data_IF_741704328787
#
_entry.id   IF_741704328787
#
_cell.length_a   1.000
_cell.length_b   1.000
_cell.length_c   1.000
_cell.angle_alpha   90.00
_cell.angle_beta   90.00
_cell.angle_gamma   90.00
#
_symmetry.space_group_name_H-M   'P 1'
#
loop_
_entity.id
_entity.type
_entity.pdbx_description
1 polymer ?
#
# COMPACT_ATOMS: atom_id res chain seq x y z
N UNK A 1 13.26 17.60 -15.38
CA UNK A 1 12.63 16.02 -15.89
C UNK A 1 12.80 14.98 -14.77
N UNK A 2 11.33 14.71 -14.62
CA UNK A 2 12.12 13.22 -13.81
C UNK A 2 12.12 11.99 -14.86
N UNK A 3 13.26 11.23 -14.97
CA UNK A 3 13.59 10.16 -15.16
C UNK A 3 13.29 9.12 -14.59
N UNK A 4 13.03 7.70 -15.03
CA UNK A 4 13.39 6.71 -14.24
C UNK A 4 14.27 5.80 -15.05
N UNK A 5 14.67 4.81 -13.89
CA UNK A 5 15.81 3.56 -14.41
C UNK A 5 15.16 2.29 -14.07
N UNK A 6 15.02 1.43 -14.44
CA UNK A 6 14.60 0.40 -14.17
C UNK A 6 16.00 -0.41 -13.91
N UNK A 7 15.86 -1.13 -13.09
CA UNK A 7 17.17 -2.46 -12.22
C UNK A 7 16.17 -3.68 -12.26
N UNK A 8 17.41 -4.50 -12.05
CA UNK A 8 16.96 -6.35 -12.04
C UNK A 8 17.89 -6.73 -10.46
N UNK A 9 17.47 -5.50 -9.24
CA UNK A 9 17.77 -5.73 -7.79
C UNK A 9 16.88 -6.81 -7.53
N UNK A 10 17.14 -8.08 -7.78
CA UNK A 10 16.69 -9.34 -6.43
C UNK A 10 16.61 -9.02 -5.23
N UNK A 11 17.62 -8.97 -4.72
CA UNK A 11 17.86 -8.75 -3.52
C UNK A 11 16.67 -7.92 -2.98
N UNK A 12 16.27 -6.31 -2.76
CA UNK A 12 15.21 -5.57 -2.62
C UNK A 12 14.14 -6.15 -3.21
N UNK A 13 13.89 -6.74 -4.07
CA UNK A 13 13.41 -6.45 -5.32
C UNK A 13 12.56 -4.73 -5.79
N UNK A 14 13.63 -4.36 -6.00
CA UNK A 14 13.26 -2.87 -6.88
C UNK A 14 14.23 -3.15 -8.21
N UNK A 15 12.63 -2.65 -9.23
CA UNK A 15 12.35 -2.51 -10.50
C UNK A 15 12.40 -0.69 -10.76
N UNK A 16 12.23 -0.19 -10.13
CA UNK A 16 12.47 1.14 -10.27
C UNK A 16 13.45 1.78 -9.95
N UNK A 17 14.51 2.81 -10.34
CA UNK A 17 14.99 3.47 -9.56
C UNK A 17 14.30 5.43 -10.30
N UNK A 18 13.78 6.11 -9.64
CA UNK A 18 13.41 7.53 -10.14
C UNK A 18 14.56 8.61 -9.42
N UNK A 19 14.52 8.92 -11.00
CA UNK A 19 15.93 10.17 -10.95
C UNK A 19 15.42 11.42 -10.47
N UNK A 20 15.97 12.47 -9.89
CA UNK A 20 15.71 13.52 -9.62
C UNK A 20 17.24 14.59 -9.66
N UNK A 21 16.32 15.48 -10.52
CA UNK A 21 17.88 16.32 -10.65
C UNK A 21 17.10 17.55 -10.01
N UNK A 22 18.71 18.25 -9.29
CA UNK A 22 18.03 19.55 -8.49
C UNK A 22 18.58 20.37 -9.40
N UNK A 23 17.52 22.16 -9.69
CA UNK A 23 18.02 23.16 -10.47
C UNK A 23 19.08 23.47 -10.21
N UNK A 24 19.10 23.80 -9.02
CA UNK A 24 20.76 24.42 -8.59
C UNK A 24 21.94 24.16 -8.53
N UNK A 25 21.73 23.05 -7.86
CA UNK A 25 23.48 22.67 -8.37
C UNK A 25 23.94 21.19 -9.28
N UNK A 26 22.14 20.65 -9.87
CA UNK A 26 22.41 20.28 -11.18
C UNK A 26 23.02 18.48 -10.26
N UNK A 27 23.01 18.44 -9.35
CA UNK A 27 23.25 17.21 -8.52
C UNK A 27 22.24 15.88 -8.67
N UNK A 28 22.45 15.07 -8.97
CA UNK A 28 20.72 13.77 -9.33
C UNK A 28 21.07 12.90 -8.08
N UNK A 29 19.67 12.64 -8.00
CA UNK A 29 19.34 11.76 -6.75
C UNK A 29 18.79 10.84 -7.29
N UNK A 30 18.71 9.64 -6.22
CA UNK A 30 18.27 8.34 -6.84
C UNK A 30 17.09 8.02 -5.57
N UNK A 31 16.56 7.97 -6.34
CA UNK A 31 15.39 6.89 -5.25
C UNK A 31 14.21 5.43 -5.51
N UNK A 32 15.25 4.68 -5.26
CA UNK A 32 14.90 3.53 -5.12
C UNK A 32 13.34 2.93 -4.87
N UNK A 33 12.78 2.39 -5.87
CA UNK A 33 11.18 1.80 -5.49
C UNK A 33 11.21 0.25 -4.55
N UNK A 34 11.95 -0.02 -3.87
CA UNK A 34 11.97 -1.21 -3.05
C UNK A 34 10.29 -2.09 -2.60
N UNK A 35 10.61 -3.38 -3.35
CA UNK A 35 9.69 -4.06 -2.89
C UNK A 35 10.08 -5.11 -1.78
N UNK A 36 10.16 -4.81 -0.58
CA UNK A 36 11.11 -5.69 0.27
C UNK A 36 11.29 -4.73 1.66
N UNK A 37 10.30 -5.52 2.42
CA UNK A 37 9.85 -5.08 4.09
C UNK A 37 11.57 -5.06 4.66
N UNK A 38 11.92 -5.69 5.03
CA UNK A 38 13.22 -5.76 5.57
C UNK A 38 14.02 -4.03 4.96
N UNK A 39 14.17 -3.50 3.88
CA UNK A 39 15.01 -3.05 3.38
C UNK A 39 14.62 -1.45 3.68
N UNK A 40 12.50 -1.74 3.66
CA UNK A 40 12.05 -0.22 4.12
C UNK A 40 12.10 0.01 5.32
N UNK A 41 11.74 -0.81 6.74
CA UNK A 41 12.31 -0.89 7.93
C UNK A 41 13.86 -0.09 8.08
N UNK A 42 14.80 0.06 7.22
CA UNK A 42 16.25 0.88 6.65
C UNK A 42 15.69 1.83 6.39
N UNK A 43 15.24 2.31 5.20
CA UNK A 43 15.24 3.29 4.27
C UNK A 43 14.16 4.49 4.98
N UNK A 44 12.88 3.69 5.55
CA UNK A 44 12.03 4.68 6.27
C UNK A 44 11.27 5.65 5.38
N UNK A 45 11.29 5.57 4.44
CA UNK A 45 11.05 6.94 3.31
C UNK A 45 9.85 5.80 2.06
N UNK A 46 9.09 6.31 1.41
CA UNK A 46 8.06 5.77 0.59
C UNK A 46 6.64 6.46 0.20
N UNK A 47 6.21 5.86 -0.73
CA UNK A 47 5.18 6.13 -1.53
C UNK A 47 3.95 4.65 -0.48
N UNK A 48 2.80 4.97 -1.01
CA UNK A 48 1.67 4.28 -0.67
C UNK A 48 1.78 2.54 -0.45
N UNK A 49 2.73 2.09 -1.99
CA UNK A 49 2.69 0.88 -1.99
C UNK A 49 3.92 0.44 -0.60
N UNK A 50 5.27 1.40 -0.47
CA UNK A 50 6.02 0.99 0.55
C UNK A 50 5.34 1.34 1.84
N UNK A 51 4.63 1.80 2.09
CA UNK A 51 3.94 2.29 3.37
C UNK A 51 3.30 1.10 4.03
N UNK A 52 2.24 0.83 2.78
CA UNK A 52 1.55 -0.44 3.37
C UNK A 52 2.43 -1.49 3.67
N UNK A 53 3.04 -1.99 2.75
CA UNK A 53 4.08 -3.30 3.21
C UNK A 53 5.15 -3.08 4.08
N UNK A 54 5.46 -2.30 4.60
CA UNK A 54 6.13 -2.08 5.81
C UNK A 54 5.52 -1.98 6.77
N UNK A 55 4.31 -1.58 6.70
CA UNK A 55 2.94 -2.33 8.12
C UNK A 55 2.31 -3.15 8.37
N UNK A 56 2.07 -4.12 6.57
CA UNK A 56 1.39 -4.99 6.46
C UNK A 56 2.60 -6.44 7.40
N UNK A 57 4.01 -6.24 6.96
CA UNK A 57 4.88 -6.50 7.67
C UNK A 57 4.91 -6.62 9.41
N UNK A 58 4.71 -5.29 9.54
CA UNK A 58 5.02 -5.25 11.41
C UNK A 58 3.71 -6.13 11.70
N UNK A 59 2.84 -5.65 11.07
CA UNK A 59 1.12 -6.51 11.52
C UNK A 59 1.30 -7.74 12.10
N UNK A 60 2.26 -8.56 10.93
CA UNK A 60 2.44 -10.13 10.47
C UNK A 60 3.06 -10.77 11.86
N UNK A 61 4.70 -10.31 11.46
CA UNK A 61 5.44 -10.32 12.88
C UNK A 61 4.32 -10.14 14.46
N UNK A 62 3.90 -8.88 14.81
CA UNK A 62 3.15 -9.39 15.60
C UNK A 62 1.92 -10.03 16.20
N UNK A 63 1.62 -11.33 15.03
CA UNK A 63 0.89 -12.14 14.58
C UNK A 63 -0.37 -11.88 14.43
N UNK A 64 -0.63 -11.02 13.93
CA UNK A 64 -2.13 -11.06 12.80
C UNK A 64 -2.43 -11.44 11.72
N UNK A 65 -3.42 -11.72 11.39
CA UNK A 65 -3.62 -11.97 10.31
C UNK A 65 -3.82 -11.24 8.93
N UNK A 66 -3.00 -10.61 8.24
CA UNK A 66 -2.87 -9.57 7.36
C UNK A 66 -3.12 -9.88 5.80
N UNK A 67 -4.08 -9.15 5.10
CA UNK A 67 -4.54 -8.74 3.81
C UNK A 67 -3.93 -7.72 3.52
N UNK A 68 -3.12 -7.70 2.21
CA UNK A 68 -2.69 -6.46 1.24
C UNK A 68 -3.94 -6.24 0.49
N UNK A 69 -4.59 -5.10 0.41
CA UNK A 69 -5.75 -4.06 -0.17
C UNK A 69 -5.09 -3.72 -1.76
N UNK A 70 -6.01 -3.84 -2.53
CA UNK A 70 -5.55 -3.05 -3.60
C UNK A 70 -6.61 -2.87 -4.27
N UNK A 71 -6.43 -1.18 -4.47
CA UNK A 71 -7.60 -0.55 -5.23
C UNK A 71 -6.94 -0.68 -6.77
N UNK A 72 -7.56 -1.08 -7.84
CA UNK A 72 -6.94 -0.91 -9.37
C UNK A 72 -6.59 0.68 -9.51
N UNK A 73 -7.38 1.26 -8.98
CA UNK A 73 -7.15 2.72 -9.16
C UNK A 73 -5.79 3.48 -8.59
N UNK A 74 -5.04 2.93 -8.50
CA UNK A 74 -3.37 3.12 -8.08
C UNK A 74 -3.58 3.52 -5.91
N UNK A 75 -4.20 2.93 -5.70
CA UNK A 75 -3.96 2.86 -4.01
C UNK A 75 -4.15 1.64 -3.21
N UNK A 76 -3.62 1.48 -2.50
CA UNK A 76 -2.85 0.33 -1.38
C UNK A 76 -2.60 0.58 -0.07
N UNK A 77 -3.28 -0.59 0.67
CA UNK A 77 -3.12 -0.27 2.08
C UNK A 77 -3.41 -2.18 2.80
N UNK A 78 -4.15 -2.09 4.11
CA UNK A 78 -3.51 -3.13 4.72
C UNK A 78 -5.18 -3.45 5.21
N UNK A 79 -5.29 -4.64 4.79
CA UNK A 79 -6.39 -5.22 6.69
C UNK A 79 -5.67 -6.11 7.73
N UNK A 80 -6.59 -6.02 8.84
CA UNK A 80 -5.73 -6.92 9.53
C UNK A 80 -6.81 -7.68 10.22
N UNK A 81 -6.92 -9.33 10.20
CA UNK A 81 -8.10 -9.91 11.65
C UNK A 81 -8.35 -9.59 12.98
N UNK A 82 -9.21 -8.45 13.59
CA UNK A 82 -9.21 -8.89 14.97
C UNK A 82 -10.45 -10.29 15.27
N UNK A 83 -9.92 -10.68 16.29
CA UNK A 83 -10.36 -11.83 17.08
C UNK A 83 -11.46 -11.42 18.09
N UNK A 84 -11.11 -10.09 18.37
CA UNK A 84 -12.08 -9.83 19.22
C UNK A 84 -13.51 -9.18 18.27
N UNK A 85 -13.31 -8.56 17.60
CA UNK A 85 -14.54 -8.39 16.91
C UNK A 85 -14.66 -9.17 15.64
N UNK A 86 -14.56 -10.33 15.64
CA UNK A 86 -14.30 -11.41 14.34
C UNK A 86 -14.80 -11.14 13.44
N UNK A 87 -13.54 -9.93 12.49
CA UNK A 87 -14.09 -9.07 11.52
C UNK A 87 -12.40 -8.61 10.76
N UNK A 88 -12.38 -8.46 9.86
CA UNK A 88 -11.20 -7.41 9.51
C UNK A 88 -11.69 -6.27 9.28
N UNK A 89 -10.28 -5.75 9.89
CA UNK A 89 -10.43 -4.10 10.47
C UNK A 89 -9.27 -3.44 9.10
N UNK A 90 -10.02 -2.33 8.42
CA UNK A 90 -9.01 -1.51 7.65
C UNK A 90 -7.91 -0.47 8.02
N UNK A 91 -6.80 -0.16 7.37
CA UNK A 91 -5.79 -0.09 8.18
C UNK A 91 -4.97 0.29 7.17
N UNK A 92 -5.17 1.75 7.12
CA UNK A 92 -3.97 2.69 5.82
C UNK A 92 -3.04 3.49 6.70
N UNK A 93 -1.59 3.43 6.35
CA UNK A 93 -0.20 3.89 7.54
C UNK A 93 -0.34 5.24 7.02
N UNK A 94 -0.37 5.14 5.60
CA UNK A 94 -0.51 6.71 4.54
C UNK A 94 -1.34 7.87 5.22
N UNK A 95 -2.13 7.14 5.38
CA UNK A 95 -3.28 8.35 6.14
C UNK A 95 -3.55 7.97 7.45
N UNK A 96 -2.77 7.52 8.18
CA UNK A 96 -2.88 7.25 9.76
C UNK A 96 -4.17 6.88 10.05
N UNK A 97 -4.98 5.97 9.43
CA UNK A 97 -7.01 5.86 9.28
C UNK A 97 -6.86 4.71 9.53
N UNK A 98 -7.56 3.98 10.62
CA UNK A 98 -8.34 2.83 11.58
C UNK A 98 -9.36 2.59 11.45
N UNK A 99 -10.22 1.86 10.81
CA UNK A 99 -11.41 1.18 10.71
C UNK A 99 -12.22 2.04 9.81
N UNK A 100 -11.83 3.02 9.26
CA UNK A 100 -12.30 3.85 8.63
C UNK A 100 -12.37 3.47 6.74
N UNK A 101 -13.44 2.28 5.82
CA UNK A 101 -13.14 2.13 4.84
C UNK A 101 -13.57 2.90 3.81
N UNK A 102 -14.66 4.12 4.31
CA UNK A 102 -15.02 4.66 3.34
C UNK A 102 -14.14 5.70 2.83
N UNK A 103 -13.00 6.12 3.72
CA UNK A 103 -12.27 7.26 3.47
C UNK A 103 -12.26 7.41 2.12
N UNK A 104 -12.02 6.39 0.97
CA UNK A 104 -11.47 6.50 -0.15
C UNK A 104 -12.98 7.29 -1.18
N UNK A 105 -13.65 6.36 -0.91
CA UNK A 105 -14.88 6.81 -1.72
C UNK A 105 -15.78 7.80 -1.06
N UNK A 106 -16.01 8.29 -0.13
CA UNK A 106 -16.62 9.39 0.68
C UNK A 106 -15.99 10.62 0.65
N UNK A 107 -14.54 10.04 0.96
CA UNK A 107 -13.35 11.21 1.72
C UNK A 107 -12.95 11.65 0.42
N UNK A 108 -12.12 11.10 -0.16
CA UNK A 108 -11.52 11.22 -1.28
C UNK A 108 -12.27 11.67 -2.51
N UNK A 109 -13.52 11.38 -2.64
CA UNK A 109 -13.96 11.00 -4.23
C UNK A 109 -13.54 10.19 -4.97
N UNK A 110 -12.78 9.06 -4.64
CA UNK A 110 -12.32 8.11 -6.10
C UNK A 110 -13.58 7.35 -6.18
N UNK A 111 -13.73 6.87 -7.32
CA UNK A 111 -14.59 5.75 -8.23
C UNK A 111 -14.28 5.09 -7.40
N UNK A 112 -15.45 4.22 -7.45
CA UNK A 112 -15.82 2.69 -7.25
C UNK A 112 -15.53 2.33 -8.57
N UNK A 113 -14.55 1.34 -7.54
CA UNK A 113 -13.87 -0.21 -8.47
C UNK A 113 -13.65 -0.92 -7.85
N UNK A 114 -12.32 -1.96 -8.48
CA UNK A 114 -12.38 -3.12 -7.83
C UNK A 114 -11.51 -3.47 -7.20
N UNK A 115 -11.68 -3.60 -5.75
CA UNK A 115 -10.73 -3.36 -4.96
C UNK A 115 -10.79 -5.44 -4.61
N UNK A 116 -9.26 -5.69 -4.33
CA UNK A 116 -8.75 -7.06 -4.06
C UNK A 116 -8.08 -7.07 -2.65
N UNK A 117 -8.49 -7.96 -1.81
CA UNK A 117 -7.57 -7.94 -0.98
C UNK A 117 -6.84 -9.51 -1.04
N UNK A 118 -5.53 -9.57 -1.12
CA UNK A 118 -4.63 -11.07 -0.78
C UNK A 118 -4.18 -11.32 0.33
N UNK A 119 -4.42 -12.16 0.99
CA UNK A 119 -3.57 -12.57 2.67
C UNK A 119 -3.12 -13.52 1.88
N UNK A 120 -2.15 -14.96 3.39
CA UNK A 120 -1.94 -15.83 2.77
C UNK A 120 -2.80 -17.70 2.50
N UNK A 121 -3.77 -17.18 3.18
CA UNK A 121 -4.85 -18.30 2.56
C UNK A 121 -5.90 -18.11 1.53
N UNK A 122 -5.71 -16.26 1.97
CA UNK A 122 -7.52 -16.15 0.61
C UNK A 122 -6.89 -14.53 -0.04
N UNK A 123 -7.64 -14.94 -1.55
CA UNK A 123 -8.03 -13.64 -2.08
C UNK A 123 -9.35 -13.25 -2.36
N UNK A 124 -9.82 -12.32 -2.22
CA UNK A 124 -10.95 -12.05 -2.15
C UNK A 124 -11.54 -10.44 -2.37
N UNK A 125 -12.71 -10.36 -3.42
CA UNK A 125 -13.35 -8.99 -3.45
C UNK A 125 -13.74 -8.42 -2.34
N UNK A 126 -13.40 -7.14 -2.39
CA UNK A 126 -14.38 -6.76 -0.69
C UNK A 126 -14.17 -5.11 -0.81
N UNK A 127 -14.63 -4.87 -2.51
CA UNK A 127 -14.83 -3.72 -2.91
C UNK A 127 -16.72 -3.19 -2.11
N UNK A 128 -16.88 -4.20 -1.58
CA UNK A 128 -18.79 -3.83 -1.27
C UNK A 128 -17.98 -3.42 0.02
N UNK A 129 -16.98 -3.41 0.64
CA UNK A 129 -16.57 -2.60 2.09
C UNK A 129 -16.01 -1.29 1.98
N UNK A 130 -15.64 -1.17 0.68
CA UNK A 130 -15.28 -0.04 0.42
C UNK A 130 -15.74 1.50 -0.31
N UNK A 131 -16.97 0.56 -0.64
CA UNK A 131 -18.08 1.41 -1.44
C UNK A 131 -19.53 1.58 -0.85
N UNK A 132 -19.81 2.52 -0.33
CA UNK A 132 -21.20 2.71 0.10
C UNK A 132 -22.53 2.36 -0.95
N UNK A 133 -22.18 2.41 -1.99
CA UNK A 133 -23.11 2.38 -3.55
C UNK A 133 -22.59 0.59 -4.25
N UNK A 134 -22.77 0.08 -3.60
CA UNK A 134 -21.56 -1.33 -4.24
C UNK A 134 -22.52 -1.98 -4.57
N UNK A 135 -23.63 -1.91 -4.85
CA UNK A 135 -24.81 -2.74 -5.62
C UNK A 135 -25.10 -2.22 -6.95
N UNK A 136 -23.99 -1.25 -7.64
CA UNK A 136 -24.33 -0.11 -8.43
C UNK A 136 -22.95 -0.28 -9.74
N UNK A 137 -21.81 -1.07 -8.62
CA UNK A 137 -20.61 -1.46 -9.29
C UNK A 137 -20.61 -3.16 -9.85
#
# INVERSE_FOLDING_TARGET
>A
MMECRRTNDNEYNCQMIEIYKCPECNVQLEFPRYNHAGRLLETRRGRCGEWALCFAYICFVYGYDVRMVHHVDDHVWVEIYSDHQKRWIHCDPCENAFDNPLLYECGWKKPASLIIATGMYEIRDVTWRYSSEWRKT
#
